data_IF_583395799429
#
_entry.id   IF_583395799429
#
_cell.length_a   1.000
_cell.length_b   1.000
_cell.length_c   1.000
_cell.angle_alpha   90.00
_cell.angle_beta   90.00
_cell.angle_gamma   90.00
#
_symmetry.space_group_name_H-M   'P 1'
#
loop_
_entity.id
_entity.type
_entity.pdbx_description
1 polymer ?
#
# COMPACT_ATOMS: atom_id res chain seq x y z
N UNK A 1 -26.26 -7.46 11.84
CA UNK A 1 -24.97 -7.02 10.54
C UNK A 1 -25.38 -5.67 12.27
N UNK A 2 -23.70 -5.17 12.29
CA UNK A 2 -23.53 -4.32 13.06
C UNK A 2 -23.44 -2.98 12.12
N UNK A 3 -24.44 -1.94 11.97
CA UNK A 3 -24.03 -0.89 10.73
C UNK A 3 -23.91 0.21 12.33
N UNK A 4 -22.31 -0.20 12.28
CA UNK A 4 -22.06 0.96 12.90
C UNK A 4 -21.65 2.41 11.95
N UNK A 5 -22.32 3.38 12.34
CA UNK A 5 -22.66 4.31 11.66
C UNK A 5 -21.14 5.33 11.60
N UNK A 6 -21.05 5.59 10.49
CA UNK A 6 -19.39 5.57 9.92
C UNK A 6 -19.37 7.24 10.32
N UNK A 7 -19.36 8.00 11.63
CA UNK A 7 -19.46 9.74 11.27
C UNK A 7 -18.05 10.16 10.57
N UNK A 8 -18.38 11.46 10.39
CA UNK A 8 -16.90 12.43 10.20
C UNK A 8 -16.36 12.16 11.01
N UNK A 9 -16.32 12.36 12.70
CA UNK A 9 -15.40 12.65 13.26
C UNK A 9 -14.22 11.75 13.56
N UNK A 10 -15.07 10.23 12.95
CA UNK A 10 -13.67 8.91 12.71
C UNK A 10 -13.41 9.06 11.42
N UNK A 11 -13.87 9.52 10.60
CA UNK A 11 -13.00 9.29 9.27
C UNK A 11 -12.08 11.01 9.46
N UNK A 12 -12.29 11.93 9.96
CA UNK A 12 -11.12 12.97 10.41
C UNK A 12 -10.06 12.47 11.25
N UNK A 13 -10.37 11.53 12.13
CA UNK A 13 -9.07 11.04 12.87
C UNK A 13 -8.32 9.99 12.41
N UNK A 14 -9.04 9.12 11.68
CA UNK A 14 -8.35 8.07 10.75
C UNK A 14 -7.45 8.96 9.93
N UNK A 15 -8.47 9.59 8.99
CA UNK A 15 -7.50 10.99 7.85
C UNK A 15 -6.04 11.27 8.50
N UNK A 16 -5.81 12.00 9.75
CA UNK A 16 -4.99 12.94 10.63
C UNK A 16 -4.22 11.84 11.03
N UNK A 17 -4.55 10.36 11.50
CA UNK A 17 -3.49 9.83 11.57
C UNK A 17 -2.40 8.90 9.94
N UNK A 18 -3.36 8.13 9.74
CA UNK A 18 -3.08 8.47 8.27
C UNK A 18 -2.05 9.10 7.46
N UNK A 19 -2.37 10.40 7.74
CA UNK A 19 -0.83 11.30 7.24
C UNK A 19 -0.08 11.61 7.89
N UNK A 20 -0.32 11.50 9.25
CA UNK A 20 1.10 11.19 9.94
C UNK A 20 1.92 10.33 9.83
N UNK A 21 1.47 9.08 10.08
CA UNK A 21 2.02 7.89 9.72
C UNK A 21 2.51 7.84 7.86
N UNK A 22 1.78 8.16 7.24
CA UNK A 22 2.42 8.17 5.63
C UNK A 22 3.66 9.25 5.73
N UNK A 23 3.65 10.71 6.30
CA UNK A 23 4.64 11.54 6.11
C UNK A 23 5.60 11.05 7.03
N UNK A 24 5.69 10.58 8.25
CA UNK A 24 6.64 9.53 9.30
C UNK A 24 6.97 8.36 8.46
N UNK A 25 6.51 8.02 7.98
CA UNK A 25 7.27 6.84 6.87
C UNK A 25 7.49 6.99 5.43
N UNK A 26 7.65 8.28 4.60
CA UNK A 26 8.29 8.86 3.76
C UNK A 26 7.48 8.89 2.36
N UNK A 27 5.70 8.52 2.70
CA UNK A 27 5.11 8.56 1.96
C UNK A 27 4.24 9.56 1.63
N UNK A 28 3.10 9.98 1.28
CA UNK A 28 2.27 11.10 1.30
C UNK A 28 0.69 10.58 0.66
N UNK A 29 -0.02 11.08 1.34
CA UNK A 29 -1.36 11.29 0.71
C UNK A 29 -2.32 12.11 -0.12
N UNK A 30 -2.90 11.15 -0.85
CA UNK A 30 -3.52 12.62 -2.06
C UNK A 30 -4.16 13.75 -1.35
N UNK A 31 -3.40 14.59 -2.18
CA UNK A 31 -3.43 15.98 -2.40
C UNK A 31 -5.26 16.54 -2.24
N UNK A 32 -5.80 15.74 -2.87
CA UNK A 32 -7.23 15.72 -3.09
C UNK A 32 -8.07 15.31 -1.65
N UNK A 33 -8.36 16.18 -0.64
CA UNK A 33 -8.79 15.83 0.57
C UNK A 33 -10.17 14.94 0.37
N UNK A 34 -11.36 15.61 -0.50
CA UNK A 34 -12.41 14.44 -0.60
C UNK A 34 -12.02 13.38 -1.22
N UNK A 35 -11.69 13.22 -1.98
CA UNK A 35 -11.02 11.56 -2.68
C UNK A 35 -10.88 11.11 -1.61
N UNK A 36 -9.51 11.84 -1.00
CA UNK A 36 -8.72 10.83 0.19
C UNK A 36 -9.79 10.69 1.61
N UNK A 37 -10.79 11.55 1.87
CA UNK A 37 -12.08 11.19 3.01
C UNK A 37 -13.04 10.39 2.74
N UNK A 38 -13.38 9.89 1.13
CA UNK A 38 -13.72 8.85 1.03
C UNK A 38 -13.27 7.33 0.68
N UNK A 39 -11.81 7.13 0.72
CA UNK A 39 -11.04 6.28 0.56
C UNK A 39 -11.04 5.85 2.07
N UNK A 40 -10.58 6.70 3.01
CA UNK A 40 -10.78 6.59 4.60
C UNK A 40 -12.26 5.83 5.22
N UNK A 41 -13.37 6.45 4.18
CA UNK A 41 -14.74 6.31 4.87
C UNK A 41 -14.86 4.58 4.72
N UNK A 42 -14.44 4.71 3.13
CA UNK A 42 -14.02 3.03 2.43
C UNK A 42 -13.75 1.87 3.73
N UNK A 43 -12.49 1.89 4.11
CA UNK A 43 -11.65 1.55 5.06
C UNK A 43 -12.43 1.02 6.10
N UNK A 44 -13.01 2.85 6.67
CA UNK A 44 -13.65 2.65 8.07
C UNK A 44 -14.64 0.95 7.99
N UNK A 45 -15.65 1.71 6.97
CA UNK A 45 -16.45 0.70 6.84
C UNK A 45 -16.23 -0.69 6.54
N UNK A 46 -15.37 -0.82 5.35
CA UNK A 46 -14.58 -2.19 5.43
C UNK A 46 -14.07 -2.79 7.07
N UNK A 47 -13.78 -2.24 7.96
CA UNK A 47 -13.10 -2.82 8.88
C UNK A 47 -14.74 -3.14 9.60
N UNK A 48 -15.65 -2.31 9.79
CA UNK A 48 -16.97 -2.53 10.31
C UNK A 48 -17.41 -3.77 9.58
N UNK A 49 -17.16 -4.35 8.41
CA UNK A 49 -18.04 -4.98 7.99
C UNK A 49 -17.05 -6.62 7.85
N UNK A 50 -15.88 -6.60 7.88
CA UNK A 50 -14.98 -7.88 8.00
C UNK A 50 -14.18 -8.06 9.11
N UNK A 51 -13.61 -6.79 9.94
CA UNK A 51 -12.84 -6.71 10.80
C UNK A 51 -10.93 -6.38 10.81
N UNK A 52 -11.10 -5.53 9.44
CA UNK A 52 -10.14 -5.22 8.87
C UNK A 52 -9.92 -4.11 8.10
N UNK A 53 -9.12 -3.78 7.48
CA UNK A 53 -8.99 -2.46 6.71
C UNK A 53 -8.87 -3.21 5.22
N UNK A 54 -10.05 -3.87 4.72
CA UNK A 54 -9.65 -3.82 3.06
C UNK A 54 -9.37 -3.17 2.45
N UNK A 55 -9.22 -2.99 1.22
CA UNK A 55 -8.77 -1.78 0.38
C UNK A 55 -10.30 -1.81 -0.05
N UNK A 56 -10.03 -0.46 0.12
CA UNK A 56 -11.85 0.02 -0.36
C UNK A 56 -12.23 0.44 -1.98
N UNK A 57 -11.38 -0.06 -3.11
CA UNK A 57 -11.38 -0.09 -4.46
C UNK A 57 -11.20 -1.58 -4.77
N UNK A 58 -11.28 -2.64 -4.00
CA UNK A 58 -10.88 -3.85 -4.58
C UNK A 58 -12.44 -5.12 -3.70
N UNK A 59 -12.72 -6.08 -4.21
CA UNK A 59 -13.49 -7.13 -3.86
C UNK A 59 -12.77 -7.57 -2.86
N UNK A 60 -13.33 -7.24 -1.87
CA UNK A 60 -13.10 -8.56 -0.39
C UNK A 60 -13.52 -9.92 -0.23
N UNK A 61 -12.90 -11.05 -0.29
CA UNK A 61 -13.56 -12.04 0.44
C UNK A 61 -14.20 -12.30 1.66
N UNK A 62 -13.90 -11.19 2.05
CA UNK A 62 -14.68 -11.34 3.92
C UNK A 62 -12.98 -12.39 4.87
N UNK A 63 -12.87 -13.09 4.28
CA UNK A 63 -12.01 -13.98 5.11
C UNK A 63 -10.23 -13.41 4.50
N UNK A 64 -9.91 -12.86 5.95
CA UNK A 64 -8.48 -11.85 6.93
C UNK A 64 -7.68 -12.76 6.15
N UNK A 65 -7.43 -14.34 6.17
CA UNK A 65 -6.27 -14.86 5.21
C UNK A 65 -6.57 -14.68 3.78
N UNK A 66 -7.29 -14.90 3.52
CA UNK A 66 -7.21 -14.27 1.58
C UNK A 66 -6.94 -13.33 1.08
N UNK A 67 -6.97 -12.09 1.47
CA UNK A 67 -6.96 -10.79 1.64
C UNK A 67 -6.07 -10.13 1.98
N UNK A 68 -4.85 -11.06 2.93
CA UNK A 68 -3.38 -10.10 3.59
C UNK A 68 -3.04 -9.26 2.64
N UNK A 69 -2.84 -9.52 1.17
CA UNK A 69 -2.43 -8.75 -0.07
C UNK A 69 -3.01 -7.71 0.04
N UNK A 70 -4.53 -7.39 0.24
CA UNK A 70 -5.01 -6.22 -0.05
C UNK A 70 -5.57 -5.25 1.27
N UNK A 71 -5.18 -6.05 2.50
CA UNK A 71 -4.97 -5.47 3.79
C UNK A 71 -4.25 -3.70 3.44
N UNK A 72 -4.85 -2.61 3.49
CA UNK A 72 -4.17 -1.32 3.40
C UNK A 72 -3.22 -0.86 4.75
N UNK A 73 -2.14 -0.83 4.47
CA UNK A 73 -1.54 -0.21 2.54
C UNK A 73 -0.92 -1.74 2.08
N UNK A 74 -1.77 -2.19 0.88
CA UNK A 74 -1.68 -3.48 -0.14
C UNK A 74 0.06 -3.82 -0.14
N UNK A 75 0.03 -4.80 -0.57
CA UNK A 75 1.52 -5.54 -1.12
C UNK A 75 1.82 -4.71 -2.28
N UNK A 76 0.77 -4.01 -3.16
CA UNK A 76 1.09 -3.52 -4.36
C UNK A 76 1.21 -1.86 -4.78
N UNK A 77 1.05 -1.08 -3.28
CA UNK A 77 1.01 -0.11 -3.15
C UNK A 77 2.19 0.57 -3.46
N UNK A 78 3.29 0.14 -3.10
CA UNK A 78 4.85 1.20 -3.22
C UNK A 78 5.45 0.36 -5.27
N UNK A 79 5.34 -0.13 -5.04
CA UNK A 79 4.85 -0.75 -6.86
C UNK A 79 4.41 0.18 -7.79
N UNK A 80 3.12 0.27 -7.23
CA UNK A 80 2.12 1.39 -8.24
C UNK A 80 2.30 2.77 -8.02
N UNK A 81 3.01 3.43 -7.00
CA UNK A 81 3.63 4.14 -6.31
C UNK A 81 5.03 4.82 -7.51
N UNK A 82 5.89 3.90 -7.59
CA UNK A 82 6.71 4.16 -8.14
C UNK A 82 6.81 4.21 -9.59
N UNK A 83 5.68 3.31 -9.98
CA UNK A 83 5.45 3.02 -11.83
C UNK A 83 4.34 4.44 -12.06
N UNK A 84 3.58 4.17 -11.74
CA UNK A 84 2.28 5.05 -11.86
C UNK A 84 1.97 5.78 -10.80
N UNK A 85 2.93 6.68 -10.23
CA UNK A 85 2.75 7.88 -8.92
C UNK A 85 1.43 7.83 -8.20
N UNK A 86 0.97 6.86 -8.07
CA UNK A 86 -0.30 6.38 -7.11
C UNK A 86 -0.09 4.89 -6.95
N UNK A 87 -0.69 4.71 -5.32
CA UNK A 87 -1.50 3.53 -5.54
C UNK A 87 -2.90 3.30 -6.24
N UNK A 88 -3.04 1.47 -6.58
CA UNK A 88 -4.27 1.41 -7.35
C UNK A 88 -5.78 2.60 -7.30
N UNK A 89 -5.87 2.65 -5.71
CA UNK A 89 -6.80 3.22 -5.35
C UNK A 89 -6.26 4.95 -5.30
N UNK A 90 -5.72 5.89 -5.79
CA UNK A 90 -5.33 6.61 -5.22
C UNK A 90 -5.23 7.39 -3.69
N UNK A 91 -5.25 6.52 -2.88
CA UNK A 91 -4.98 7.10 -1.34
C UNK A 91 -3.40 7.59 -0.94
N UNK A 92 -2.57 6.96 -1.77
CA UNK A 92 -1.31 7.27 -1.47
C UNK A 92 -0.22 7.30 -3.13
N UNK A 93 0.06 8.87 -2.94
CA UNK A 93 0.98 9.18 -4.16
C UNK A 93 2.51 8.88 -3.97
N UNK A 94 2.87 9.73 -5.48
CA UNK A 94 4.68 9.88 -5.13
C UNK A 94 4.86 11.17 -4.69
N UNK A 95 6.18 11.15 -4.48
CA UNK A 95 6.58 12.88 -3.75
C UNK A 95 6.00 13.60 -5.41
N UNK A 96 6.19 13.26 -6.23
CA UNK A 96 5.89 14.35 -7.84
C UNK A 96 4.70 14.84 -8.14
N UNK A 97 3.60 13.62 -7.63
CA UNK A 97 2.68 13.82 -7.68
C UNK A 97 2.08 14.57 -6.53
N UNK A 98 2.07 14.21 -5.20
CA UNK A 98 1.99 15.07 -4.16
C UNK A 98 2.34 16.75 -4.39
N UNK A 99 3.34 17.19 -5.20
CA UNK A 99 4.12 18.29 -5.03
C UNK A 99 3.00 18.94 -6.76
N UNK A 100 2.53 18.49 -7.38
CA UNK A 100 2.07 18.99 -8.17
C UNK A 100 2.59 18.90 -9.62
N UNK A 101 3.90 17.81 -9.44
CA UNK A 101 4.99 18.35 -10.96
C UNK A 101 4.63 17.33 -11.86
N UNK A 102 3.75 16.18 -11.45
CA UNK A 102 2.94 14.92 -12.63
C UNK A 102 2.02 15.01 -12.05
N UNK A 103 0.99 14.52 -13.21
CA UNK A 103 -0.55 13.63 -12.79
C UNK A 103 -0.01 12.63 -12.73
N UNK A 104 -0.86 11.58 -11.80
CA UNK A 104 -1.22 10.16 -11.74
C UNK A 104 -1.64 9.10 -12.85
N UNK A 105 -0.89 8.44 -13.23
CA UNK A 105 -1.55 7.23 -14.63
C UNK A 105 -2.03 6.22 -14.36
N UNK A 106 -2.58 5.57 -15.60
CA UNK A 106 -3.87 4.98 -15.09
C UNK A 106 -3.22 3.41 -14.78
N UNK A 107 -3.48 2.93 -13.89
CA UNK A 107 -3.03 2.19 -12.46
C UNK A 107 -3.65 0.83 -13.17
N UNK A 108 -2.97 -0.19 -13.55
CA UNK A 108 -4.06 -1.43 -13.86
C UNK A 108 -3.69 -2.21 -12.53
N UNK A 109 -4.88 -3.39 -12.59
CA UNK A 109 -4.78 -4.20 -11.08
C UNK A 109 -3.68 -5.31 -11.15
N UNK A 110 -2.94 -5.38 -10.42
CA UNK A 110 -1.64 -6.17 -9.95
C UNK A 110 -2.31 -7.44 -9.11
N UNK A 111 -3.19 -7.38 -8.62
CA UNK A 111 -3.62 -8.32 -7.53
C UNK A 111 -3.95 -9.63 -8.74
N UNK A 112 -3.20 -10.67 -8.66
CA UNK A 112 -3.65 -11.75 -9.55
C UNK A 112 -5.28 -12.70 -9.18
N UNK A 113 -5.48 -13.29 -10.21
CA UNK A 113 -6.79 -13.66 -9.91
C UNK A 113 -6.66 -14.89 -9.05
N UNK A 114 -8.03 -14.72 -8.05
CA UNK A 114 -7.91 -16.20 -7.28
C UNK A 114 -7.36 -17.40 -7.41
N UNK A 115 -7.87 -17.91 -8.92
CA UNK A 115 -7.18 -19.09 -8.76
C UNK A 115 -5.36 -19.53 -9.20
N UNK A 116 -5.05 -17.97 -9.44
CA UNK A 116 -3.38 -17.56 -9.52
C UNK A 116 -3.11 -17.76 -7.98
N UNK A 117 -3.36 -16.91 -7.39
CA UNK A 117 -2.95 -16.68 -5.57
C UNK A 117 -3.18 -17.77 -4.67
N UNK A 118 -4.07 -19.02 -4.97
CA UNK A 118 -4.07 -20.06 -4.68
C UNK A 118 -3.04 -21.16 -4.85
N UNK A 119 -2.67 -20.96 -5.96
CA UNK A 119 -1.28 -21.67 -6.51
C UNK A 119 0.19 -21.11 -6.02
N UNK A 120 0.01 -19.88 -5.85
CA UNK A 120 0.80 -19.38 -5.38
C UNK A 120 1.35 -19.39 -3.66
N UNK A 121 0.29 -19.74 -3.18
CA UNK A 121 0.18 -20.19 -1.87
C UNK A 121 0.82 -21.62 -1.71
N UNK A 122 0.62 -22.47 -2.16
CA UNK A 122 0.55 -23.60 -2.33
C UNK A 122 2.43 -23.76 -2.92
N UNK A 123 3.37 -22.82 -3.40
CA UNK A 123 4.46 -23.23 -3.69
C UNK A 123 5.34 -23.06 -2.58
N UNK A 124 5.98 -24.27 -2.61
CA UNK A 124 7.16 -24.08 -1.40
C UNK A 124 7.99 -23.12 -1.20
N UNK A 125 8.58 -22.02 -0.49
CA UNK A 125 9.01 -21.53 -0.37
C UNK A 125 10.35 -21.77 0.07
N UNK A 126 11.72 -21.78 -1.34
CA UNK A 126 13.21 -21.94 -1.17
C UNK A 126 13.91 -20.53 -1.27
N UNK A 127 15.07 -20.50 -0.20
CA UNK A 127 15.78 -19.34 -0.26
C UNK A 127 16.42 -19.18 -1.88
N UNK A 128 16.78 -20.52 -2.81
CA UNK A 128 17.58 -20.85 -3.72
C UNK A 128 16.68 -19.93 -5.08
N UNK A 129 15.05 -20.10 -4.87
CA UNK A 129 13.92 -20.11 -5.81
C UNK A 129 12.74 -18.86 -5.26
N UNK A 130 14.18 -17.41 -4.69
CA UNK A 130 13.48 -16.01 -4.95
C UNK A 130 12.89 -15.48 -5.79
N UNK A 131 11.71 -15.18 -6.11
CA UNK A 131 11.61 -14.55 -7.32
C UNK A 131 11.81 -13.25 -7.44
N UNK A 132 11.97 -12.89 -6.30
CA UNK A 132 12.46 -11.61 -6.69
C UNK A 132 13.43 -10.87 -5.58
N UNK A 133 14.40 -9.59 -6.51
CA UNK A 133 15.53 -9.21 -5.42
C UNK A 133 15.20 -8.87 -4.29
N UNK A 134 16.18 -8.74 -3.45
CA UNK A 134 16.37 -8.41 -2.09
C UNK A 134 16.51 -6.97 -2.25
N UNK A 135 16.41 -6.39 -1.63
CA UNK A 135 17.39 -4.96 -1.69
C UNK A 135 18.21 -4.29 -0.38
N UNK A 136 18.90 -3.75 -0.06
CA UNK A 136 18.92 -3.42 1.31
C UNK A 136 19.52 -1.89 1.61
N UNK A 137 18.78 -1.11 1.98
CA UNK A 137 19.14 0.19 2.79
C UNK A 137 20.89 0.15 3.00
N UNK A 138 21.44 0.78 2.90
CA UNK A 138 22.78 0.98 3.07
C UNK A 138 23.15 2.18 4.37
N UNK A 139 22.18 2.59 4.94
CA UNK A 139 21.70 3.45 6.33
C UNK A 139 21.45 2.78 7.32
N UNK A 140 20.37 2.16 7.39
CA UNK A 140 19.73 1.59 8.67
C UNK A 140 19.60 -0.28 8.51
N UNK A 141 20.34 -0.72 7.11
CA UNK A 141 19.71 -2.15 7.14
C UNK A 141 18.23 -3.01 6.82
N UNK A 142 17.46 -1.63 6.71
CA UNK A 142 16.01 -2.33 6.17
C UNK A 142 16.09 -3.12 4.91
N UNK A 143 15.69 -4.55 5.12
CA UNK A 143 15.25 -5.38 3.75
C UNK A 143 14.23 -5.80 3.12
N UNK A 144 13.68 -5.77 2.13
CA UNK A 144 12.63 -5.68 1.21
C UNK A 144 12.72 -6.25 -0.13
N UNK A 145 11.70 -7.39 -0.12
CA UNK A 145 12.06 -8.09 -1.12
C UNK A 145 11.07 -7.38 -2.45
N UNK A 146 11.45 -7.03 -3.76
CA UNK A 146 10.44 -5.95 -4.68
C UNK A 146 11.17 -5.74 -5.82
N UNK A 147 10.72 -5.85 -7.14
CA UNK A 147 11.24 -5.56 -8.35
C UNK A 147 12.24 -4.55 -8.13
N UNK A 148 12.02 -3.54 -8.05
CA UNK A 148 12.74 -1.99 -7.04
C UNK A 148 13.22 -1.84 -5.80
N UNK A 149 14.17 -0.86 -5.70
CA UNK A 149 13.81 -0.40 -4.09
C UNK A 149 13.19 0.78 -4.11
N UNK A 150 12.44 1.29 -2.49
CA UNK A 150 11.55 2.04 -2.48
C UNK A 150 12.54 3.20 -2.93
N UNK A 151 11.71 4.18 -3.57
CA UNK A 151 11.48 5.30 -3.79
C UNK A 151 12.26 6.13 -1.97
N UNK A 152 11.84 5.79 -0.90
CA UNK A 152 12.24 6.37 0.26
C UNK A 152 12.62 5.00 1.04
N UNK A 153 13.65 5.28 1.80
CA UNK A 153 13.46 3.93 2.94
C UNK A 153 12.57 4.66 3.80
N UNK A 154 11.50 3.34 4.38
CA UNK A 154 10.41 3.61 5.38
C UNK A 154 10.67 3.76 6.69
N UNK A 155 11.91 3.75 6.68
CA UNK A 155 12.74 3.35 8.61
C UNK A 155 13.60 4.83 8.62
N UNK A 156 14.47 4.93 7.90
CA UNK A 156 15.49 5.91 8.02
C UNK A 156 15.52 7.21 6.90
N UNK A 157 14.57 7.07 5.81
CA UNK A 157 13.98 8.37 4.85
C UNK A 157 15.16 8.36 3.76
N UNK A 158 16.36 7.30 3.91
CA UNK A 158 17.41 7.85 2.88
C UNK A 158 16.89 7.41 1.03
N UNK A 159 17.07 7.79 0.40
CA UNK A 159 16.86 7.77 -1.03
C UNK A 159 16.90 6.63 -1.84
N UNK A 160 16.22 6.42 -2.87
CA UNK A 160 16.84 5.16 -3.35
C UNK A 160 17.69 4.45 -3.99
N UNK A 161 18.72 5.79 -4.08
CA UNK A 161 20.30 6.13 -4.60
C UNK A 161 20.60 5.53 -3.37
N UNK A 162 20.59 5.18 -2.19
CA UNK A 162 21.08 5.21 -0.49
C UNK A 162 20.72 3.17 -1.03
N UNK A 163 19.71 2.66 -1.59
CA UNK A 163 19.74 1.08 -1.56
C UNK A 163 20.79 0.13 -2.71
N UNK A 164 21.15 -1.05 -1.96
CA UNK A 164 22.23 -2.16 -2.66
C UNK A 164 21.17 -3.40 -2.90
N UNK A 165 21.42 -4.35 -4.04
CA UNK A 165 20.84 -5.40 -4.00
C UNK A 165 21.70 -6.12 -3.29
N UNK A 166 21.09 -7.25 -2.21
CA UNK A 166 21.53 -7.40 -1.61
C UNK A 166 21.30 -9.36 -1.97
N UNK A 167 20.21 -9.64 -2.06
CA UNK A 167 20.23 -10.86 -2.85
C UNK A 167 19.61 -10.86 -4.71
#
# INVERSE_FOLDING_TARGET
MMDTEITDEKVEKLYARLDSEAEAAGYHLNPDVEHTKELVRGLLTNEGRYGYWACPCRLASGEREEDLDIICPCDYRDQDIEEYGACYCGLYVSERVFKGEEEAGSIPERRPPPEARKKIAQEPLALSTLSLPVWRCRVCGYLCAREGPPGVCPICKAKKDRFERFL
#
